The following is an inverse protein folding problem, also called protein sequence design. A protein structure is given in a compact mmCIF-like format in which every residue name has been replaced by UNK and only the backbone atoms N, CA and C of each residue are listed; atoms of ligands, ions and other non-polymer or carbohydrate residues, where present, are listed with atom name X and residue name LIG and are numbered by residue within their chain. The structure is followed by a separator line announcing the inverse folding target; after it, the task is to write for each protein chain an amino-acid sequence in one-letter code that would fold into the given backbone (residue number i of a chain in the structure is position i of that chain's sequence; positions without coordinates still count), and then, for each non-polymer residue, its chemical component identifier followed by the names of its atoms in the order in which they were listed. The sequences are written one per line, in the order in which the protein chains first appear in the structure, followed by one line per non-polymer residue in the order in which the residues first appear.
data_IF_286773495601
#
_entry.id   IF_286773495601
#
_cell.length_a   1.000
_cell.length_b   1.000
_cell.length_c   1.000
_cell.angle_alpha   90.00
_cell.angle_beta   90.00
_cell.angle_gamma   90.00
#
_symmetry.space_group_name_H-M   'P 1'
#
loop_
_entity.id
_entity.type
_entity.pdbx_description
1 polymer ?
#
# COMPACT_ATOMS: atom_id res chain seq x y z
N UNK A 1 20.39 -24.95 -11.03
CA UNK A 1 21.01 -23.20 -11.47
C UNK A 1 19.81 -23.22 -10.56
N UNK A 2 19.86 -22.98 -9.13
CA UNK A 2 18.93 -22.12 -8.83
C UNK A 2 19.29 -20.41 -8.39
N UNK A 3 17.67 -20.13 -9.69
CA UNK A 3 17.88 -18.51 -9.54
C UNK A 3 17.20 -18.07 -7.93
N UNK A 4 17.94 -17.51 -7.29
CA UNK A 4 17.35 -17.00 -5.90
C UNK A 4 16.75 -15.61 -7.02
N UNK A 5 15.76 -15.28 -7.15
CA UNK A 5 14.96 -14.28 -7.32
C UNK A 5 14.99 -13.71 -5.71
N UNK A 6 15.61 -12.79 -5.10
CA UNK A 6 15.77 -11.87 -3.81
C UNK A 6 14.85 -11.07 -4.61
N UNK A 7 13.03 -11.22 -4.37
CA UNK A 7 12.22 -10.27 -4.58
C UNK A 7 12.42 -9.35 -3.82
N UNK A 8 13.23 -7.56 -3.63
CA UNK A 8 13.00 -7.00 -2.69
C UNK A 8 11.77 -6.61 -2.31
N UNK A 9 11.51 -6.87 -1.11
CA UNK A 9 10.60 -6.82 -0.38
C UNK A 9 9.51 -5.29 -1.24
N UNK A 10 8.64 -4.72 -1.50
CA UNK A 10 8.39 -3.62 -1.98
C UNK A 10 7.96 -2.72 -0.39
N UNK A 11 8.65 -1.23 -0.43
CA UNK A 11 8.15 -0.36 0.73
C UNK A 11 6.39 -0.32 0.00
N UNK A 12 5.24 0.17 1.16
CA UNK A 12 3.88 0.62 1.00
C UNK A 12 4.04 1.30 -0.15
N UNK A 13 5.30 2.04 -0.08
CA UNK A 13 5.53 3.43 -1.45
C UNK A 13 5.21 2.60 -2.94
N UNK A 14 6.00 1.25 -2.95
CA UNK A 14 6.07 0.39 -4.13
C UNK A 14 4.94 -0.34 -4.25
N UNK A 15 3.48 0.10 -2.85
CA UNK A 15 2.40 -1.25 -3.25
C UNK A 15 1.82 -0.50 -4.28
N UNK A 16 1.77 1.27 -4.05
CA UNK A 16 1.36 2.29 -5.29
C UNK A 16 2.42 2.14 -6.27
N UNK A 17 3.15 1.32 -6.77
CA UNK A 17 4.18 1.22 -8.01
C UNK A 17 2.98 0.99 -9.07
N UNK A 18 3.80 0.84 -9.84
CA UNK A 18 3.40 1.20 -11.52
C UNK A 18 2.28 -0.14 -11.83
N UNK A 19 2.35 -1.22 -11.56
CA UNK A 19 1.41 -2.54 -11.75
C UNK A 19 0.27 -1.90 -11.04
N UNK A 20 -0.16 -1.38 -9.63
CA UNK A 20 -1.30 -1.14 -9.13
C UNK A 20 -2.32 0.02 -10.30
N UNK A 21 -1.31 1.36 -10.49
CA UNK A 21 -1.80 2.24 -11.68
C UNK A 21 -2.21 1.62 -13.00
N UNK A 22 -1.69 0.63 -13.32
CA UNK A 22 -1.93 -0.03 -14.32
C UNK A 22 -3.24 -0.70 -14.43
N UNK A 23 -3.02 -1.67 -13.05
CA UNK A 23 -4.21 -2.43 -13.22
C UNK A 23 -5.27 -1.40 -12.97
N UNK A 24 -5.37 -0.25 -12.38
CA UNK A 24 -6.45 0.48 -11.40
C UNK A 24 -5.87 1.60 -12.14
N UNK A 25 -5.81 2.86 -13.06
CA UNK A 25 -5.75 3.95 -13.89
C UNK A 25 -6.68 4.97 -12.69
N UNK A 26 -5.83 6.10 -11.85
CA UNK A 26 -6.23 7.12 -11.23
C UNK A 26 -5.78 6.54 -9.56
N UNK A 27 -5.68 5.15 -9.36
CA UNK A 27 -5.56 4.68 -7.78
C UNK A 27 -4.53 5.46 -7.37
N UNK A 28 -3.51 6.04 -7.29
CA UNK A 28 -2.66 6.58 -7.02
C UNK A 28 -2.85 7.99 -6.71
N UNK A 29 -4.00 9.09 -7.76
CA UNK A 29 -4.60 9.85 -6.98
C UNK A 29 -5.48 9.85 -6.04
N UNK A 30 -6.25 9.13 -6.14
CA UNK A 30 -6.89 8.48 -4.83
C UNK A 30 -6.49 8.44 -3.93
N UNK A 31 -5.55 7.96 -3.99
CA UNK A 31 -4.90 7.38 -2.49
C UNK A 31 -3.63 8.54 -1.61
N UNK A 32 -3.04 9.03 -2.76
CA UNK A 32 -1.96 10.22 -2.92
C UNK A 32 -2.76 11.88 -2.41
N UNK A 33 -2.01 12.73 -1.88
CA UNK A 33 -2.50 13.86 -1.80
C UNK A 33 -1.11 14.52 -1.70
N UNK A 34 -0.06 15.26 -2.78
CA UNK A 34 1.13 15.85 -2.78
C UNK A 34 2.17 15.09 -2.46
N UNK A 35 2.09 13.81 -3.13
CA UNK A 35 2.81 12.62 -3.54
C UNK A 35 2.84 11.96 -1.78
N UNK A 36 2.09 12.32 -0.99
CA UNK A 36 2.22 11.67 0.40
C UNK A 36 0.57 10.78 0.58
N UNK A 37 0.64 9.64 1.52
CA UNK A 37 -0.55 9.03 1.63
C UNK A 37 -1.40 10.02 2.13
N UNK A 38 -2.58 9.76 1.66
CA UNK A 38 -3.74 10.59 2.15
C UNK A 38 -4.23 10.11 3.86
N UNK A 39 -3.95 11.31 4.55
CA UNK A 39 -3.99 10.73 6.14
C UNK A 39 -5.50 10.35 6.31
N UNK A 40 -6.82 10.57 5.45
CA UNK A 40 -8.30 10.44 5.67
C UNK A 40 -8.52 8.83 4.96
N UNK A 41 -7.36 7.96 4.61
CA UNK A 41 -7.57 6.85 4.23
C UNK A 41 -7.33 5.97 5.01
N UNK A 42 -8.12 4.77 5.31
CA UNK A 42 -7.31 3.48 6.38
C UNK A 42 -6.61 2.38 5.55
N UNK A 43 -5.17 2.36 5.75
CA UNK A 43 -4.65 1.34 5.08
C UNK A 43 -4.86 0.32 6.07
N UNK A 44 -4.54 -1.19 6.11
CA UNK A 44 -4.51 -2.35 6.74
C UNK A 44 -3.77 -3.05 6.32
N UNK A 45 -2.46 -3.87 7.25
CA UNK A 45 -1.72 -5.01 6.47
C UNK A 45 -2.29 -5.95 7.19
N UNK A 46 -2.60 -7.11 7.21
CA UNK A 46 -2.60 -8.42 8.37
C UNK A 46 -3.90 -8.54 9.26
N UNK A 47 -4.89 -7.20 8.90
CA UNK A 47 -5.65 -6.16 10.14
C UNK A 47 -5.14 -5.45 10.88
N UNK A 48 -3.63 -5.19 10.74
CA UNK A 48 -3.20 -3.66 11.73
C UNK A 48 -3.36 -2.72 10.87
N UNK A 49 -3.55 -1.76 11.58
CA UNK A 49 -3.58 -0.14 11.06
C UNK A 49 -2.04 -0.25 10.24
N UNK A 50 -1.84 0.42 9.27
CA UNK A 50 -0.50 0.37 8.44
C UNK A 50 0.03 2.03 9.48
N UNK A 51 0.10 2.91 10.19
CA UNK A 51 -0.06 4.03 11.08
C UNK A 51 0.67 3.00 12.26
N UNK A 52 0.31 2.15 12.93
CA UNK A 52 0.79 1.13 14.21
C UNK A 52 1.81 0.66 13.45
N UNK A 53 2.36 -0.02 12.16
CA UNK A 53 3.41 -0.97 11.85
C UNK A 53 4.54 0.34 11.14
N UNK A 54 4.87 1.46 10.91
CA UNK A 54 6.06 2.08 10.45
C UNK A 54 5.20 2.47 9.68
N UNK A 55 4.40 2.64 9.04
CA UNK A 55 3.64 3.75 8.23
C UNK A 55 4.09 2.86 6.82
N UNK A 56 3.98 4.14 5.83
CA UNK A 56 4.92 4.01 4.12
C UNK A 56 5.79 3.00 4.37
N UNK A 57 6.71 2.64 5.18
CA UNK A 57 8.05 2.33 5.17
C UNK A 57 7.55 0.78 5.83
N UNK A 58 6.57 0.63 5.95
CA UNK A 58 6.26 -0.84 6.95
C UNK A 58 7.26 -2.73 5.76
N UNK A 59 7.67 -3.31 6.36
CA UNK A 59 8.03 -4.30 5.39
C UNK A 59 6.89 -4.96 5.43
N UNK A 60 6.58 -5.31 3.73
CA UNK A 60 5.75 -5.94 3.56
C UNK A 60 6.15 -7.99 3.51
N UNK A 61 5.44 -8.61 3.39
CA UNK A 61 6.03 -9.86 3.21
C UNK A 61 5.34 -10.32 1.98
N UNK A 62 5.65 -11.60 1.04
CA UNK A 62 4.72 -12.18 0.11
C UNK A 62 3.65 -13.26 1.21
N UNK A 63 2.28 -13.05 0.21
CA UNK A 63 0.89 -13.20 1.25
C UNK A 63 0.12 -12.67 2.31
N UNK A 64 1.03 -11.28 2.46
CA UNK A 64 0.59 -9.87 3.09
C UNK A 64 -1.23 -9.84 2.19
N UNK A 65 -2.12 -9.13 3.48
CA UNK A 65 -2.99 -8.91 2.62
C UNK A 65 -3.28 -7.29 3.36
N UNK A 66 -3.43 -6.63 2.37
CA UNK A 66 -3.77 -4.88 2.60
C UNK A 66 -4.97 -4.75 1.59
N UNK A 67 -5.74 -3.96 2.88
CA UNK A 67 -6.92 -3.62 2.94
C UNK A 67 -6.83 -2.23 2.99
N UNK A 68 -7.34 -1.21 1.49
CA UNK A 68 -7.49 0.24 1.47
C UNK A 68 -8.69 0.57 1.68
N UNK A 69 -9.67 0.99 2.38
CA UNK A 69 -10.62 1.30 3.15
C UNK A 69 -10.50 3.31 2.54
N UNK A 70 -11.64 3.78 1.60
CA UNK A 70 -11.99 5.26 1.72
C UNK A 70 -12.21 6.15 2.97
N UNK A 71 -12.03 6.82 3.19
CA UNK A 71 -12.37 8.06 4.36
C UNK A 71 -13.68 7.70 4.12
N UNK A 72 -14.61 7.66 5.70
CA UNK A 72 -15.76 7.17 5.93
C UNK A 72 -17.06 8.04 5.82
N UNK A 73 -17.19 8.31 5.13
CA UNK A 73 -18.10 9.10 3.92
C UNK A 73 -19.93 8.38 5.39
N UNK A 74 -20.05 9.18 6.76
CA UNK A 74 -20.83 9.40 7.07
C UNK A 74 -22.42 9.12 6.30
N UNK A 75 -23.18 8.96 6.76
CA UNK A 75 -24.95 8.52 6.32
C UNK A 75 -26.11 8.62 7.49
#
# INVERSE_FOLDING_TARGET
MKIRLKIFLPELRDILGPDLEEAYRGVRNALLKYGELREDMLIVVNGISLRLTGGPDAELGDGDVIVISPPPGGG
#
